data_IF_104969988478
#
_entry.id   IF_104969988478
#
_cell.length_a   1.000
_cell.length_b   1.000
_cell.length_c   1.000
_cell.angle_alpha   90.00
_cell.angle_beta   90.00
_cell.angle_gamma   90.00
#
_symmetry.space_group_name_H-M   'P 1'
#
loop_
_entity.id
_entity.type
_entity.pdbx_description
1 polymer ?
#
# COMPACT_ATOMS: atom_id res chain seq x y z
N UNK A 1 -11.56 -54.74 -75.73
CA UNK A 1 -12.20 -53.80 -74.55
C UNK A 1 -11.47 -53.89 -73.73
N UNK A 2 -10.53 -52.77 -74.11
CA UNK A 2 -9.64 -52.36 -72.70
C UNK A 2 -9.20 -51.17 -72.39
N UNK A 3 -9.66 -50.62 -71.30
CA UNK A 3 -9.95 -49.66 -70.67
C UNK A 3 -8.67 -48.98 -70.07
N UNK A 4 -7.99 -47.54 -70.76
CA UNK A 4 -7.29 -47.31 -69.71
C UNK A 4 -6.92 -46.72 -68.77
N UNK A 5 -6.08 -46.53 -67.36
CA UNK A 5 -6.74 -45.97 -66.36
C UNK A 5 -6.21 -44.76 -66.51
N UNK A 6 -7.27 -43.96 -66.19
CA UNK A 6 -6.86 -41.96 -66.28
C UNK A 6 -6.15 -41.45 -65.22
N UNK A 7 -4.57 -40.85 -65.59
CA UNK A 7 -3.82 -40.16 -64.81
C UNK A 7 -4.59 -38.77 -64.11
N UNK A 8 -4.83 -39.32 -62.59
CA UNK A 8 -5.26 -37.63 -62.36
C UNK A 8 -3.94 -36.40 -62.35
N UNK A 9 -3.98 -35.48 -62.91
CA UNK A 9 -3.09 -34.27 -62.85
C UNK A 9 -3.44 -33.69 -61.22
N UNK A 10 -2.44 -33.32 -60.43
CA UNK A 10 -2.75 -32.38 -59.13
C UNK A 10 -2.91 -30.99 -59.64
N UNK A 11 -4.57 -30.72 -59.31
CA UNK A 11 -4.11 -29.39 -59.47
C UNK A 11 -3.43 -28.36 -59.17
N UNK A 12 -3.07 -27.13 -59.30
CA UNK A 12 -2.24 -26.32 -58.91
C UNK A 12 -2.65 -25.64 -57.60
N UNK A 13 -2.52 -25.46 -56.44
CA UNK A 13 -2.80 -25.12 -55.03
C UNK A 13 -2.39 -23.20 -55.15
N UNK A 14 -3.08 -22.66 -54.61
CA UNK A 14 -2.89 -21.26 -55.07
C UNK A 14 -2.20 -20.68 -54.20
N UNK A 15 -0.48 -19.94 -54.55
CA UNK A 15 -0.09 -19.64 -53.60
C UNK A 15 -0.69 -18.07 -53.16
N UNK A 16 -0.89 -17.94 -52.30
CA UNK A 16 -1.10 -16.57 -51.15
C UNK A 16 -0.77 -15.20 -51.63
N UNK A 17 -0.27 -15.03 -52.40
CA UNK A 17 0.67 -13.75 -52.51
C UNK A 17 0.48 -12.66 -51.25
N UNK A 18 1.32 -12.33 -50.55
CA UNK A 18 1.59 -11.51 -49.49
C UNK A 18 1.31 -10.30 -50.12
N UNK A 19 0.27 -9.77 -49.06
CA UNK A 19 0.38 -8.15 -49.69
C UNK A 19 1.38 -6.95 -49.52
N UNK A 20 1.94 -6.62 -50.82
CA UNK A 20 2.57 -6.12 -50.87
C UNK A 20 2.16 -4.42 -50.63
N UNK A 21 2.54 -3.56 -49.97
CA UNK A 21 2.61 -2.05 -49.47
C UNK A 21 1.68 -1.31 -50.90
N UNK A 22 0.97 -1.43 -52.05
CA UNK A 22 0.43 -1.18 -52.95
C UNK A 22 -0.66 -1.77 -53.27
N UNK A 23 -0.75 -3.09 -52.25
CA UNK A 23 -2.27 -3.71 -52.65
C UNK A 23 -2.60 -3.79 -54.60
N UNK A 24 -3.91 -4.12 -55.24
CA UNK A 24 -4.27 -4.12 -56.30
C UNK A 24 -4.06 -2.53 -57.32
N UNK A 25 -3.50 -1.56 -56.90
CA UNK A 25 -3.40 -0.50 -56.99
C UNK A 25 -2.21 -0.31 -58.07
N UNK A 26 -2.39 0.31 -59.28
CA UNK A 26 -0.60 0.65 -60.40
C UNK A 26 -0.12 2.07 -59.38
N UNK A 27 0.43 1.91 -58.04
CA UNK A 27 1.25 3.01 -57.81
C UNK A 27 2.36 3.14 -57.61
N UNK A 28 2.75 3.84 -56.88
CA UNK A 28 4.21 4.39 -56.61
C UNK A 28 5.06 3.77 -55.44
N UNK A 29 5.25 1.93 -55.90
CA UNK A 29 5.44 0.81 -54.68
C UNK A 29 6.68 1.00 -54.16
N UNK A 30 7.71 1.82 -55.04
CA UNK A 30 8.97 2.14 -54.87
C UNK A 30 9.25 3.43 -54.02
N UNK A 31 8.36 3.95 -53.43
CA UNK A 31 7.81 4.69 -52.39
C UNK A 31 7.72 4.31 -50.91
N UNK A 32 8.65 4.39 -49.99
CA UNK A 32 8.55 4.16 -48.47
C UNK A 32 7.47 5.30 -48.35
N UNK A 33 6.29 4.44 -47.51
CA UNK A 33 5.34 4.53 -46.72
C UNK A 33 6.26 5.84 -45.40
N UNK A 34 5.74 7.37 -45.24
CA UNK A 34 6.38 8.49 -45.00
C UNK A 34 5.63 8.19 -43.66
N UNK A 35 5.59 8.04 -42.51
CA UNK A 35 5.46 8.10 -41.24
C UNK A 35 5.50 9.57 -40.90
N UNK A 36 4.71 10.23 -39.84
CA UNK A 36 4.90 11.55 -39.08
C UNK A 36 6.00 11.48 -37.99
N UNK A 37 7.14 12.26 -38.03
CA UNK A 37 8.20 12.15 -37.38
C UNK A 37 7.37 12.72 -36.07
N UNK A 38 7.59 12.10 -34.66
CA UNK A 38 7.42 12.11 -33.36
C UNK A 38 8.80 12.79 -32.80
N UNK A 39 8.70 14.36 -32.91
CA UNK A 39 9.98 15.02 -31.92
C UNK A 39 9.19 15.37 -30.51
N UNK A 40 9.97 15.10 -30.15
CA UNK A 40 10.23 15.10 -28.13
C UNK A 40 11.70 15.70 -27.95
N UNK A 41 10.82 17.05 -27.27
CA UNK A 41 12.41 17.98 -26.53
C UNK A 41 13.19 16.83 -25.64
N UNK A 42 12.75 15.77 -25.12
CA UNK A 42 13.00 14.91 -23.91
C UNK A 42 14.51 14.70 -24.65
N UNK A 43 15.31 14.56 -23.21
CA UNK A 43 16.60 13.71 -24.27
C UNK A 43 16.03 12.15 -24.07
N UNK A 44 17.13 11.92 -24.37
CA UNK A 44 17.21 10.12 -24.79
C UNK A 44 17.29 9.42 -23.67
N UNK A 45 17.97 9.36 -22.43
CA UNK A 45 17.70 8.73 -21.24
C UNK A 45 17.25 9.29 -20.33
N UNK A 46 15.74 9.45 -20.39
CA UNK A 46 14.94 10.76 -19.96
C UNK A 46 13.33 10.03 -20.92
N UNK A 47 14.02 9.57 -21.84
CA UNK A 47 12.98 9.36 -23.11
C UNK A 47 12.00 7.83 -22.67
N UNK A 48 10.99 7.36 -22.50
CA UNK A 48 10.51 5.97 -22.22
C UNK A 48 10.25 5.47 -23.72
N UNK A 49 10.74 4.44 -24.14
CA UNK A 49 10.71 3.33 -25.19
C UNK A 49 9.27 3.32 -25.55
N UNK A 50 8.85 2.44 -24.35
CA UNK A 50 7.15 1.81 -24.58
C UNK A 50 6.66 2.27 -23.97
N UNK A 51 5.11 2.10 -23.84
CA UNK A 51 4.33 2.30 -22.74
C UNK A 51 4.17 1.16 -21.69
N UNK A 52 4.55 0.11 -22.14
CA UNK A 52 5.29 -1.71 -21.00
C UNK A 52 6.02 -0.94 -20.16
N UNK A 53 7.67 -0.57 -20.86
CA UNK A 53 8.05 0.08 -19.34
C UNK A 53 8.07 0.73 -18.64
N UNK A 54 7.06 2.13 -19.02
CA UNK A 54 6.27 2.86 -17.81
C UNK A 54 5.91 2.05 -17.41
N UNK A 55 4.47 1.36 -17.32
CA UNK A 55 4.15 0.49 -16.19
C UNK A 55 4.75 -0.74 -15.40
N UNK A 56 5.69 -1.17 -15.96
CA UNK A 56 6.94 -1.57 -15.51
C UNK A 56 7.53 -0.99 -14.21
N UNK A 57 8.05 0.13 -14.48
CA UNK A 57 8.16 1.05 -13.36
C UNK A 57 7.35 1.47 -12.47
N UNK A 58 5.89 2.18 -13.18
CA UNK A 58 5.02 2.65 -11.74
C UNK A 58 4.64 1.59 -11.12
N UNK A 59 4.02 -0.03 -11.79
CA UNK A 59 4.26 -1.25 -10.82
C UNK A 59 5.29 -1.36 -9.68
N UNK A 60 6.38 -1.73 -10.18
CA UNK A 60 7.71 -1.81 -8.95
C UNK A 60 7.58 -0.56 -8.02
N UNK A 61 7.51 0.69 -8.46
CA UNK A 61 7.39 2.04 -7.16
C UNK A 61 6.16 1.52 -6.40
N UNK A 62 5.26 0.87 -7.06
CA UNK A 62 3.84 0.71 -6.04
C UNK A 62 4.48 -0.30 -5.10
N UNK A 63 4.90 -1.26 -5.50
CA UNK A 63 5.34 -2.62 -4.58
C UNK A 63 6.44 -1.97 -3.54
N UNK A 64 7.51 -0.98 -3.90
CA UNK A 64 8.24 -0.31 -2.80
C UNK A 64 7.74 0.23 -1.76
N UNK A 65 6.10 1.11 -2.52
CA UNK A 65 5.66 2.28 -1.97
C UNK A 65 4.80 1.45 -0.65
N UNK A 66 3.72 0.01 -1.11
CA UNK A 66 3.47 -0.73 -0.28
C UNK A 66 4.44 -1.31 1.19
N UNK A 67 5.59 -1.79 0.84
CA UNK A 67 6.91 -2.47 1.68
C UNK A 67 7.00 -1.18 2.48
N UNK A 68 7.27 -0.17 2.34
CA UNK A 68 7.34 1.12 3.25
C UNK A 68 6.91 1.54 4.01
N UNK A 69 5.33 1.15 3.49
CA UNK A 69 4.09 1.73 4.36
C UNK A 69 3.85 0.42 5.50
N UNK A 70 3.52 -0.60 5.10
CA UNK A 70 3.86 -1.77 6.10
C UNK A 70 4.95 -1.60 7.10
N UNK A 71 6.14 -1.44 6.89
CA UNK A 71 7.42 -1.08 7.73
C UNK A 71 6.83 0.00 9.06
N UNK A 72 6.20 0.99 8.15
CA UNK A 72 6.29 2.03 8.66
C UNK A 72 4.75 1.44 9.82
N UNK A 73 3.54 1.08 9.50
CA UNK A 73 2.73 0.91 9.97
C UNK A 73 2.88 -0.25 11.46
N UNK A 74 3.94 -0.75 11.42
CA UNK A 74 4.45 -2.26 12.44
C UNK A 74 5.27 -1.09 13.06
N UNK A 75 6.14 -0.14 12.61
CA UNK A 75 6.96 0.33 13.44
C UNK A 75 5.79 1.32 14.40
N UNK A 76 4.88 1.97 13.86
CA UNK A 76 3.81 2.99 14.61
C UNK A 76 3.09 2.19 15.53
N UNK A 77 2.68 1.00 15.11
CA UNK A 77 1.67 -0.12 16.07
C UNK A 77 2.72 -0.54 17.44
N UNK A 78 3.99 -0.62 17.38
CA UNK A 78 5.13 -0.63 17.98
C UNK A 78 4.77 0.42 19.00
N UNK A 79 5.10 1.37 18.78
CA UNK A 79 4.92 2.51 19.48
C UNK A 79 3.53 3.08 20.27
N UNK A 80 2.77 2.69 19.49
CA UNK A 80 1.26 2.87 20.30
C UNK A 80 1.07 1.94 21.04
N UNK A 81 1.27 0.37 21.24
CA UNK A 81 1.42 -0.19 22.12
C UNK A 81 2.19 0.30 23.42
N UNK A 82 3.43 0.32 23.07
CA UNK A 82 3.89 1.38 24.23
C UNK A 82 3.49 2.12 25.16
N UNK A 83 2.44 3.12 24.06
CA UNK A 83 1.54 4.45 24.57
C UNK A 83 0.93 4.17 25.43
N UNK A 84 -0.03 2.92 24.86
CA UNK A 84 -1.12 2.39 25.74
C UNK A 84 -0.93 1.80 26.94
N UNK A 85 0.05 1.43 27.11
CA UNK A 85 0.41 0.12 28.16
C UNK A 85 0.95 1.47 29.26
N UNK A 86 2.31 2.38 28.94
CA UNK A 86 2.23 3.40 29.70
C UNK A 86 0.88 4.61 30.29
N UNK A 87 0.41 4.66 29.71
CA UNK A 87 -1.29 5.38 30.04
C UNK A 87 -2.22 4.80 30.68
N UNK A 88 -1.76 3.13 30.75
CA UNK A 88 -2.53 1.98 31.89
C UNK A 88 -2.39 2.59 32.69
N UNK A 89 -1.14 1.79 32.53
CA UNK A 89 -0.20 2.02 33.96
C UNK A 89 -0.18 3.26 34.97
N UNK A 90 -0.81 4.22 33.99
CA UNK A 90 -0.46 5.48 35.20
C UNK A 90 -2.04 6.09 35.52
N UNK A 91 -3.10 5.83 34.01
CA UNK A 91 -4.65 5.50 34.59
C UNK A 91 -5.33 4.95 36.01
N UNK A 92 -4.02 3.61 36.14
CA UNK A 92 -4.60 2.34 37.21
C UNK A 92 -3.51 3.16 38.77
N UNK A 93 -2.42 3.94 38.11
CA UNK A 93 -1.87 4.19 39.87
C UNK A 93 -3.11 5.78 39.91
N UNK A 94 -3.65 6.04 39.23
CA UNK A 94 -4.26 7.38 39.54
C UNK A 94 -5.38 7.13 40.12
N UNK A 95 -5.87 5.63 39.89
CA UNK A 95 -7.01 5.69 40.55
C UNK A 95 -7.15 4.93 41.53
N UNK A 96 -5.63 3.88 41.91
CA UNK A 96 -5.56 3.84 43.54
C UNK A 96 -4.94 4.55 43.87
N UNK A 97 -4.86 5.79 43.58
CA UNK A 97 -4.36 6.96 44.74
C UNK A 97 -5.24 7.79 44.68
N UNK A 98 -6.56 7.82 44.17
CA UNK A 98 -7.77 8.59 44.35
C UNK A 98 -8.49 8.09 45.54
N UNK A 99 -8.53 6.16 45.18
CA UNK A 99 -9.10 5.20 46.12
C UNK A 99 -8.37 5.44 47.35
N UNK A 100 -7.40 5.41 47.87
CA UNK A 100 -6.36 5.74 48.91
C UNK A 100 -6.34 6.98 49.82
N UNK A 101 -6.43 7.86 48.59
CA UNK A 101 -7.19 9.28 49.06
C UNK A 101 -8.72 9.17 49.82
N UNK A 102 -9.53 8.96 49.29
CA UNK A 102 -10.84 8.64 49.75
C UNK A 102 -10.68 8.00 51.11
N UNK A 103 -10.15 6.74 51.26
CA UNK A 103 -10.17 5.90 52.22
C UNK A 103 -9.45 6.59 53.54
N UNK A 104 -7.90 7.40 53.36
CA UNK A 104 -7.60 8.26 54.27
C UNK A 104 -8.05 9.03 54.90
N UNK A 105 -8.98 9.80 54.02
CA UNK A 105 -10.22 10.50 54.42
C UNK A 105 -10.77 10.40 55.70
N UNK A 106 -11.59 9.56 55.09
CA UNK A 106 -12.66 8.76 55.99
C UNK A 106 -11.99 7.79 57.10
N UNK A 107 -10.94 7.50 57.34
CA UNK A 107 -10.05 6.95 58.29
C UNK A 107 -9.85 8.10 59.12
N UNK A 108 -9.32 9.19 58.89
CA UNK A 108 -9.35 10.53 59.43
C UNK A 108 -10.21 11.24 60.22
N UNK A 109 -11.69 11.17 59.15
CA UNK A 109 -12.57 11.42 59.94
C UNK A 109 -13.40 10.51 61.18
N UNK A 110 -12.47 9.32 61.08
CA UNK A 110 -13.13 8.42 61.84
C UNK A 110 -12.50 8.53 63.23
N UNK A 111 -11.34 9.04 63.11
CA UNK A 111 -10.31 8.99 64.36
C UNK A 111 -11.03 10.90 64.92
N UNK A 112 -11.00 11.61 63.74
CA UNK A 112 -11.76 13.07 64.60
C UNK A 112 -12.91 12.52 65.43
N UNK A 113 -13.77 11.57 64.86
CA UNK A 113 -15.38 11.53 65.74
C UNK A 113 -14.84 10.76 67.40
N UNK A 114 -13.83 10.06 66.98
CA UNK A 114 -13.43 9.08 68.16
C UNK A 114 -12.48 10.33 69.20
N UNK A 115 -12.19 10.68 68.46
CA UNK A 115 -10.75 12.80 69.53
C UNK A 115 -12.17 13.02 70.04
N UNK A 116 -13.14 13.13 69.51
CA UNK A 116 -14.64 14.09 70.08
C UNK A 116 -15.38 13.17 70.99
N UNK A 117 -15.31 12.13 70.38
CA UNK A 117 -16.12 11.28 71.86
C UNK A 117 -15.82 11.00 72.65
N UNK A 118 -14.08 10.67 73.29
CA UNK A 118 -12.93 10.60 74.22
C UNK A 118 -13.00 12.10 74.74
N UNK A 119 -13.58 13.42 74.53
CA UNK A 119 -13.92 14.06 75.32
C UNK A 119 -12.08 14.99 75.33
N UNK A 120 -11.08 14.73 75.00
CA UNK A 120 -9.97 15.00 75.40
C UNK A 120 -9.90 16.07 74.47
N UNK A 121 -9.54 17.14 75.34
CA UNK A 121 -8.99 18.62 75.21
C UNK A 121 -7.53 19.13 74.77
N UNK A 122 -7.27 19.39 73.74
CA UNK A 122 -5.82 19.78 73.69
C UNK A 122 -4.90 20.10 74.61
N UNK A 123 -5.36 20.70 75.77
CA UNK A 123 -4.67 21.00 76.78
C UNK A 123 -4.03 19.76 77.86
N UNK A 124 -2.82 19.16 77.66
CA UNK A 124 -1.79 18.22 78.56
C UNK A 124 -1.49 19.69 79.55
N UNK A 125 -1.47 19.66 80.41
CA UNK A 125 -0.76 19.76 81.62
C UNK A 125 0.46 18.95 81.74
N UNK A 126 1.77 19.17 81.14
CA UNK A 126 2.65 19.08 81.59
C UNK A 126 3.85 18.95 80.79
#
# INVERSE_FOLDING_TARGET
>A
MESVPTTSCPAPTPVDLRATSAGRTSGKNWKLQKSATKRSHLPEGVRTKSWEERMAKTTREAAIKKLEKEMKEEKQAEADRKRQAILDRRKAKEERERLELMKAKMSAKKLQRMRRKAGRTKKING
#
